data_IF_210038113551
#
_entry.id   IF_210038113551
#
_cell.length_a   1.000
_cell.length_b   1.000
_cell.length_c   1.000
_cell.angle_alpha   90.00
_cell.angle_beta   90.00
_cell.angle_gamma   90.00
#
_symmetry.space_group_name_H-M   'P 1'
#
loop_
_entity.id
_entity.type
_entity.pdbx_description
1 polymer ?
#
# COMPACT_ATOMS: atom_id res chain seq x y z
N UNK A 1 14.64 -65.07 -11.72
CA UNK A 1 15.24 -65.65 -11.01
C UNK A 1 15.33 -64.66 -8.82
N UNK A 2 14.54 -65.91 -7.99
CA UNK A 2 14.67 -65.63 -6.71
C UNK A 2 15.16 -64.75 -5.89
N UNK A 3 13.87 -64.81 -5.26
CA UNK A 3 13.79 -64.76 -3.79
C UNK A 3 14.54 -64.02 -2.84
N UNK A 4 14.59 -63.73 -1.59
CA UNK A 4 13.99 -64.00 -0.37
C UNK A 4 13.61 -62.97 0.48
N UNK A 5 12.48 -62.33 0.71
CA UNK A 5 11.86 -62.43 2.48
C UNK A 5 13.09 -63.06 3.53
N UNK A 6 12.93 -61.91 4.21
CA UNK A 6 13.27 -61.94 5.83
C UNK A 6 12.07 -61.65 6.51
N UNK A 7 11.28 -62.53 7.30
CA UNK A 7 9.97 -62.04 8.43
C UNK A 7 10.71 -61.96 9.38
N UNK A 8 10.54 -61.34 10.47
CA UNK A 8 9.31 -62.19 11.13
C UNK A 8 9.65 -61.08 12.40
N UNK A 9 8.03 -61.26 13.30
CA UNK A 9 7.47 -60.87 14.47
C UNK A 9 7.55 -60.38 15.19
N UNK A 10 6.68 -59.87 16.17
CA UNK A 10 5.64 -59.90 16.53
C UNK A 10 4.63 -59.02 17.78
N UNK A 11 3.44 -59.14 18.18
CA UNK A 11 2.58 -59.08 18.94
C UNK A 11 1.93 -57.80 19.08
N UNK A 12 0.81 -57.15 18.73
CA UNK A 12 -0.25 -58.07 19.32
C UNK A 12 -1.37 -57.50 20.69
N UNK A 13 -1.84 -56.65 21.02
CA UNK A 13 -2.96 -56.69 22.25
C UNK A 13 -3.92 -55.74 21.47
N UNK A 14 -4.89 -56.20 20.88
CA UNK A 14 -6.43 -55.81 20.79
C UNK A 14 -7.36 -56.17 21.63
N UNK A 15 -8.01 -55.30 22.80
CA UNK A 15 -9.28 -55.57 23.39
C UNK A 15 -9.08 -55.53 24.55
N UNK A 16 -10.19 -55.91 26.19
CA UNK A 16 -11.65 -56.23 25.94
C UNK A 16 -12.36 -55.00 26.56
N UNK A 17 -13.66 -54.40 26.15
CA UNK A 17 -14.58 -53.91 27.20
C UNK A 17 -15.21 -54.74 27.89
N UNK A 18 -15.78 -54.51 29.31
CA UNK A 18 -16.16 -55.67 30.23
C UNK A 18 -17.69 -54.36 30.40
N UNK A 19 -18.46 -54.96 30.11
CA UNK A 19 -19.58 -55.06 30.07
C UNK A 19 -20.14 -55.81 31.46
N UNK A 20 -19.86 -55.42 32.42
CA UNK A 20 -21.06 -56.75 33.87
C UNK A 20 -22.46 -55.75 33.99
N UNK A 21 -23.34 -57.10 33.65
CA UNK A 21 -24.77 -56.49 34.73
C UNK A 21 -24.93 -56.46 35.52
N UNK A 22 -25.97 -56.25 36.14
CA UNK A 22 -26.96 -56.51 37.28
C UNK A 22 -26.46 -56.54 38.60
N UNK A 23 -26.99 -55.59 39.52
CA UNK A 23 -27.23 -55.78 41.13
C UNK A 23 -28.64 -54.93 41.14
N UNK A 24 -29.91 -55.93 40.79
CA UNK A 24 -30.74 -54.95 41.73
C UNK A 24 -30.96 -54.35 43.18
N UNK A 25 -30.99 -52.98 43.23
CA UNK A 25 -31.36 -52.55 44.62
C UNK A 25 -32.30 -51.65 44.78
N UNK A 26 -33.55 -51.82 45.46
CA UNK A 26 -34.71 -51.24 45.99
C UNK A 26 -34.42 -50.98 46.88
N UNK A 27 -34.61 -49.27 46.63
CA UNK A 27 -34.61 -48.56 47.99
C UNK A 27 -36.18 -47.90 47.53
N UNK A 28 -36.71 -47.97 48.93
CA UNK A 28 -38.31 -47.46 49.08
C UNK A 28 -38.39 -46.27 48.86
N UNK A 29 -39.35 -45.71 48.46
CA UNK A 29 -40.30 -44.18 48.39
C UNK A 29 -40.60 -43.46 49.71
N UNK A 30 -40.08 -42.41 50.03
CA UNK A 30 -40.14 -41.49 50.81
C UNK A 30 -41.91 -41.04 50.83
N UNK A 31 -42.57 -40.83 51.93
CA UNK A 31 -43.89 -40.44 52.18
C UNK A 31 -44.38 -38.99 51.69
N UNK A 32 -45.54 -39.39 50.94
CA UNK A 32 -46.48 -37.93 50.56
C UNK A 32 -46.39 -36.86 51.58
N UNK A 33 -45.89 -35.87 50.77
CA UNK A 33 -46.15 -34.55 51.77
C UNK A 33 -47.20 -33.57 50.97
N UNK A 34 -48.74 -33.11 51.43
CA UNK A 34 -49.33 -33.07 50.77
C UNK A 34 -49.27 -31.54 50.52
N UNK A 35 -50.06 -30.98 49.24
CA UNK A 35 -50.08 -30.06 48.05
C UNK A 35 -50.74 -29.18 49.35
N UNK A 36 -49.71 -27.58 48.77
CA UNK A 36 -50.07 -26.28 48.78
C UNK A 36 -49.73 -25.43 47.18
N UNK A 37 -50.52 -25.14 46.36
CA UNK A 37 -50.35 -24.22 45.53
C UNK A 37 -49.64 -22.88 45.43
N UNK A 38 -49.21 -22.32 45.01
CA UNK A 38 -49.51 -20.96 44.07
C UNK A 38 -47.83 -20.71 43.06
N UNK A 39 -48.23 -20.28 42.40
CA UNK A 39 -47.74 -19.14 41.04
C UNK A 39 -46.21 -19.72 40.27
N UNK A 40 -46.75 -19.85 39.30
CA UNK A 40 -45.70 -19.54 37.98
C UNK A 40 -44.90 -18.43 38.70
N UNK A 41 -43.07 -18.47 37.46
CA UNK A 41 -42.35 -17.25 37.84
C UNK A 41 -42.14 -17.68 36.27
N UNK A 42 -43.32 -16.73 35.54
CA UNK A 42 -42.91 -15.38 34.44
C UNK A 42 -41.49 -15.90 33.60
N UNK A 43 -41.59 -16.03 32.11
CA UNK A 43 -40.65 -15.94 31.08
C UNK A 43 -39.72 -15.11 31.59
N UNK A 44 -38.40 -14.93 31.23
CA UNK A 44 -37.37 -14.25 31.03
C UNK A 44 -37.80 -12.56 30.43
N UNK A 45 -37.65 -11.69 30.41
CA UNK A 45 -37.85 -10.39 29.91
C UNK A 45 -36.94 -10.56 29.02
N UNK A 46 -37.04 -10.01 27.30
CA UNK A 46 -36.61 -9.39 26.73
C UNK A 46 -35.22 -8.70 27.44
N UNK A 47 -34.27 -8.53 26.87
CA UNK A 47 -33.20 -7.38 27.16
C UNK A 47 -33.43 -6.53 26.46
N UNK A 48 -34.55 -5.56 26.51
CA UNK A 48 -34.95 -4.43 25.56
C UNK A 48 -33.77 -3.50 26.20
N UNK A 49 -32.74 -3.21 26.99
CA UNK A 49 -32.21 -2.28 27.64
C UNK A 49 -32.21 -1.07 26.59
N UNK A 50 -33.46 -0.57 26.35
CA UNK A 50 -33.79 0.98 26.26
C UNK A 50 -33.33 2.07 26.71
N UNK A 51 -31.93 2.39 26.31
CA UNK A 51 -30.88 3.78 26.79
C UNK A 51 -31.98 4.55 26.26
N UNK A 52 -32.58 5.28 27.41
CA UNK A 52 -33.50 6.81 27.90
C UNK A 52 -32.25 7.49 27.66
N UNK A 53 -30.46 7.59 27.16
CA UNK A 53 -30.01 8.97 27.24
C UNK A 53 -30.26 9.41 25.71
N UNK A 54 -29.61 10.75 26.15
CA UNK A 54 -29.51 11.45 24.69
C UNK A 54 -28.26 10.18 23.76
N UNK A 55 -28.55 10.34 22.60
CA UNK A 55 -27.75 9.47 22.24
C UNK A 55 -25.99 9.63 22.20
N UNK A 56 -25.48 9.13 22.77
CA UNK A 56 -24.03 9.31 23.69
C UNK A 56 -23.38 9.68 21.57
N UNK A 57 -22.36 10.72 22.32
CA UNK A 57 -21.42 11.01 20.81
C UNK A 57 -20.62 9.97 20.29
N UNK A 58 -20.59 10.00 18.93
CA UNK A 58 -19.51 8.82 18.50
C UNK A 58 -18.55 9.56 18.34
N UNK A 59 -17.44 9.10 18.83
CA UNK A 59 -16.19 9.45 19.10
C UNK A 59 -14.87 9.14 17.78
N UNK A 60 -14.25 9.32 16.73
CA UNK A 60 -12.97 9.27 15.96
C UNK A 60 -11.64 8.72 16.25
N UNK A 61 -11.54 7.47 16.29
CA UNK A 61 -10.14 7.68 16.18
C UNK A 61 -9.45 7.42 15.06
N UNK A 62 -8.05 7.76 15.06
CA UNK A 62 -7.00 7.84 13.80
C UNK A 62 -6.39 6.42 14.70
N UNK A 63 -6.03 6.06 13.44
CA UNK A 63 -5.56 4.46 13.56
C UNK A 63 -4.24 4.62 13.21
N UNK A 64 -3.01 4.11 14.30
CA UNK A 64 -1.89 3.77 14.32
C UNK A 64 -1.85 2.72 14.00
N UNK A 65 -0.08 2.15 13.12
CA UNK A 65 0.39 0.85 12.78
C UNK A 65 0.63 -0.25 14.29
N UNK A 66 0.42 0.68 15.53
CA UNK A 66 0.47 0.08 16.79
C UNK A 66 -0.76 -0.68 17.10
N UNK A 67 -2.14 0.30 16.69
CA UNK A 67 -3.41 -0.37 17.08
C UNK A 67 -3.63 -1.47 16.68
N UNK A 68 -4.79 -2.05 17.45
CA UNK A 68 -5.13 -3.34 17.33
C UNK A 68 -6.87 -3.51 17.87
N UNK A 69 -7.59 -3.76 17.40
CA UNK A 69 -8.97 -4.33 17.84
C UNK A 69 -8.96 -4.43 19.78
N UNK A 70 -8.04 -5.34 20.06
CA UNK A 70 -7.84 -5.82 21.54
C UNK A 70 -7.14 -3.88 21.89
N UNK A 71 -6.24 -3.88 21.71
CA UNK A 71 -5.57 -2.47 22.47
C UNK A 71 -6.51 -1.11 22.33
N UNK A 72 -7.32 -0.87 21.23
CA UNK A 72 -8.52 -0.02 21.13
C UNK A 72 -9.48 -0.29 22.70
N UNK A 73 -9.90 -1.70 22.59
CA UNK A 73 -11.10 -1.85 23.29
C UNK A 73 -10.79 -2.20 24.74
N UNK A 74 -9.44 -2.27 25.42
CA UNK A 74 -9.09 -1.88 26.16
C UNK A 74 -8.42 -0.58 26.20
N UNK A 75 -8.31 0.44 25.99
CA UNK A 75 -7.73 1.84 25.90
C UNK A 75 -9.09 2.79 26.26
N UNK A 76 -10.17 2.30 25.36
CA UNK A 76 -11.84 3.08 25.04
C UNK A 76 -12.81 2.29 25.83
N UNK A 77 -11.98 0.90 26.83
CA UNK A 77 -13.15 0.24 27.30
C UNK A 77 -14.63 0.15 26.75
N UNK A 78 -14.24 -0.85 25.73
CA UNK A 78 -15.45 -1.04 24.34
C UNK A 78 -15.51 -2.42 24.38
N UNK A 79 -16.66 -2.95 24.27
CA UNK A 79 -16.27 -4.51 24.11
C UNK A 79 -16.45 -4.86 22.31
N UNK A 80 -14.90 -6.01 22.24
CA UNK A 80 -14.80 -5.70 20.90
C UNK A 80 -15.85 -6.42 20.04
N UNK A 81 -16.80 -7.29 20.18
CA UNK A 81 -17.57 -7.35 19.31
C UNK A 81 -18.28 -6.15 18.87
N UNK A 82 -19.04 -5.05 20.03
CA UNK A 82 -19.62 -4.05 19.41
C UNK A 82 -18.57 -2.83 18.98
N UNK A 83 -17.50 -3.12 18.83
CA UNK A 83 -16.43 -2.17 18.04
C UNK A 83 -16.13 -2.58 16.55
N UNK A 84 -16.25 -4.12 16.56
CA UNK A 84 -16.14 -4.65 15.07
C UNK A 84 -17.52 -4.58 14.35
N UNK A 85 -18.91 -4.58 15.09
CA UNK A 85 -19.94 -4.67 14.62
C UNK A 85 -20.37 -3.04 13.99
N UNK A 86 -20.22 -1.91 14.72
CA UNK A 86 -19.78 -0.75 14.55
C UNK A 86 -18.96 -0.17 12.98
N UNK A 87 -17.72 -0.74 13.27
CA UNK A 87 -16.89 -0.63 11.95
C UNK A 87 -17.13 -1.69 10.88
N UNK A 88 -17.94 -2.83 10.98
CA UNK A 88 -17.75 -3.67 9.45
C UNK A 88 -16.38 -4.13 9.94
N UNK A 89 -16.26 -4.55 10.79
CA UNK A 89 -14.70 -5.00 10.92
C UNK A 89 -14.58 -6.82 10.91
N UNK A 90 -14.63 -7.35 10.03
CA UNK A 90 -14.48 -8.66 10.09
C UNK A 90 -12.84 -10.09 10.61
N UNK A 91 -11.82 -9.12 10.64
CA UNK A 91 -10.14 -9.22 10.85
C UNK A 91 -9.55 -8.54 11.32
N UNK A 92 -8.80 -8.82 12.05
CA UNK A 92 -7.46 -7.80 12.70
C UNK A 92 -6.86 -6.92 11.70
N UNK A 93 -6.38 -7.75 10.57
CA UNK A 93 -5.73 -7.02 9.80
C UNK A 93 -6.12 -5.37 8.96
N UNK A 94 -8.25 -6.04 8.88
CA UNK A 94 -8.51 -5.04 8.39
C UNK A 94 -8.58 -3.67 9.10
N UNK A 95 -8.46 -3.09 10.25
CA UNK A 95 -8.10 -2.31 11.15
C UNK A 95 -6.67 -1.66 10.52
N UNK A 96 -6.01 -1.97 10.35
CA UNK A 96 -4.32 -1.54 9.92
C UNK A 96 -4.88 -0.70 8.20
N UNK A 97 -5.56 -1.29 7.42
CA UNK A 97 -6.15 -0.45 6.03
C UNK A 97 -7.02 0.13 5.92
N UNK A 98 -7.48 0.70 7.12
CA UNK A 98 -8.60 2.19 7.54
C UNK A 98 -7.31 3.27 8.23
N UNK A 99 -7.45 4.47 7.97
CA UNK A 99 -7.03 5.76 8.64
C UNK A 99 -8.02 5.71 9.70
N UNK A 100 -9.44 5.53 9.95
CA UNK A 100 -10.18 6.38 10.73
C UNK A 100 -10.80 4.76 11.36
N UNK A 101 -11.65 5.02 12.80
CA UNK A 101 -12.01 3.66 13.53
C UNK A 101 -13.05 4.95 14.43
N UNK A 102 -14.42 4.47 13.98
CA UNK A 102 -15.65 5.01 14.92
C UNK A 102 -15.85 4.36 16.13
N UNK A 103 -15.83 5.30 17.38
CA UNK A 103 -16.04 4.66 18.74
C UNK A 103 -17.59 4.60 19.17
N UNK A 104 -18.25 4.30 19.27
CA UNK A 104 -19.43 4.06 19.74
C UNK A 104 -19.74 4.67 20.94
N UNK A 105 -19.94 5.81 21.14
CA UNK A 105 -20.67 6.86 22.42
C UNK A 105 -21.14 6.25 23.50
N UNK A 106 -22.01 5.16 22.82
CA UNK A 106 -22.74 4.42 23.55
C UNK A 106 -21.89 3.51 25.08
N UNK A 107 -20.39 2.92 24.75
CA UNK A 107 -20.07 2.79 25.42
C UNK A 107 -18.59 3.78 25.92
N UNK A 108 -17.99 4.79 25.13
CA UNK A 108 -17.40 5.87 25.68
C UNK A 108 -17.85 6.86 25.76
N UNK A 109 -17.52 7.91 26.96
CA UNK A 109 -18.21 8.89 27.87
C UNK A 109 -17.15 9.70 27.72
N UNK A 110 -16.07 9.94 27.25
CA UNK A 110 -14.73 10.48 27.14
C UNK A 110 -14.83 11.69 26.37
N UNK A 111 -15.96 11.67 25.68
CA UNK A 111 -15.86 12.77 24.30
C UNK A 111 -14.39 13.40 23.62
N UNK A 112 -13.61 12.80 24.16
CA UNK A 112 -12.23 13.04 23.52
C UNK A 112 -11.53 11.90 22.69
N UNK A 113 -10.92 11.79 21.51
CA UNK A 113 -10.13 10.78 20.61
C UNK A 113 -8.72 10.68 21.73
N UNK A 114 -8.41 9.61 22.23
CA UNK A 114 -7.16 9.39 22.84
C UNK A 114 -5.56 8.79 21.74
N UNK A 115 -6.45 8.68 20.29
CA UNK A 115 -4.98 8.63 19.55
C UNK A 115 -4.71 10.33 19.81
N UNK A 116 -3.11 10.20 19.09
CA UNK A 116 -2.28 11.82 18.62
C UNK A 116 -3.02 11.32 16.93
N UNK A 117 -3.34 13.29 16.99
CA UNK A 117 -3.93 13.71 15.75
C UNK A 117 -2.83 13.45 14.92
N UNK A 118 -2.71 12.46 13.39
CA UNK A 118 -1.42 12.50 13.29
C UNK A 118 -0.31 13.79 12.75
N UNK A 119 0.76 13.87 12.85
CA UNK A 119 1.50 15.50 13.60
C UNK A 119 1.44 15.77 11.55
N UNK A 120 1.96 14.90 11.11
CA UNK A 120 1.37 15.18 9.84
C UNK A 120 0.05 15.63 9.66
N UNK A 121 -1.14 16.55 9.69
CA UNK A 121 -1.60 17.20 9.30
C UNK A 121 -2.68 16.94 8.38
N UNK A 122 -3.83 17.31 8.12
CA UNK A 122 -4.67 17.75 7.21
C UNK A 122 -3.46 18.69 6.06
N UNK A 123 -2.78 19.49 5.94
CA UNK A 123 -2.04 19.88 5.82
C UNK A 123 -1.08 19.51 5.17
N UNK A 124 -0.56 18.82 5.70
CA UNK A 124 0.70 17.21 4.85
C UNK A 124 0.17 16.51 3.97
N UNK A 125 -1.10 15.96 3.70
CA UNK A 125 -1.72 15.44 3.25
C UNK A 125 -2.06 16.11 1.91
N UNK A 126 -2.93 17.59 1.90
CA UNK A 126 -3.44 18.33 1.24
C UNK A 126 -1.86 18.64 0.38
N UNK A 127 -1.04 18.43 1.29
CA UNK A 127 0.56 19.62 0.46
C UNK A 127 0.86 18.22 -0.73
N UNK A 128 1.35 16.66 0.12
CA UNK A 128 1.14 15.73 -1.24
C UNK A 128 0.45 15.19 -2.16
N UNK A 129 -1.29 15.81 -1.71
CA UNK A 129 -2.09 15.47 -2.85
C UNK A 129 -1.68 16.60 -4.16
N UNK A 130 -1.29 17.88 -3.69
CA UNK A 130 -1.28 18.81 -4.55
C UNK A 130 0.06 18.77 -5.49
N UNK A 131 1.25 18.40 -4.93
CA UNK A 131 2.44 17.91 -5.61
C UNK A 131 1.79 17.00 -6.71
N UNK A 132 1.45 15.83 -5.75
CA UNK A 132 0.79 14.78 -6.97
C UNK A 132 0.26 15.44 -8.40
N UNK A 133 -0.81 16.36 -7.82
CA UNK A 133 -1.20 16.80 -9.13
C UNK A 133 -0.87 17.47 -9.68
N UNK A 134 0.30 18.22 -9.95
CA UNK A 134 0.81 18.87 -10.24
C UNK A 134 1.90 18.03 -11.27
N UNK A 135 2.34 16.84 -10.73
CA UNK A 135 2.98 15.94 -11.38
C UNK A 135 2.64 15.18 -12.55
N UNK A 136 1.02 15.28 -12.24
CA UNK A 136 0.31 14.66 -13.62
C UNK A 136 0.08 15.63 -14.19
N UNK A 137 -0.41 16.97 -14.24
CA UNK A 137 -0.42 18.17 -14.73
C UNK A 137 0.44 18.42 -15.79
N UNK A 138 1.44 18.40 -15.11
CA UNK A 138 3.17 18.52 -16.17
C UNK A 138 3.24 17.08 -16.67
N UNK A 139 3.06 16.30 -16.39
CA UNK A 139 3.40 14.57 -16.65
C UNK A 139 5.40 14.85 -16.21
N UNK A 140 5.75 15.43 -15.13
CA UNK A 140 7.12 15.34 -14.47
C UNK A 140 7.06 14.74 -13.05
N UNK A 141 7.68 13.47 -13.44
CA UNK A 141 8.01 13.19 -12.11
C UNK A 141 9.43 13.57 -10.67
N UNK A 142 9.78 14.56 -11.74
CA UNK A 142 10.65 15.34 -10.40
C UNK A 142 10.02 15.64 -9.51
N UNK A 143 10.32 15.23 -8.66
CA UNK A 143 9.47 15.79 -6.75
C UNK A 143 10.21 17.30 -6.48
N UNK A 144 11.51 17.65 -6.59
CA UNK A 144 11.86 18.71 -6.40
C UNK A 144 11.54 20.05 -7.37
N UNK A 145 11.72 19.87 -8.45
CA UNK A 145 11.02 20.56 -9.49
C UNK A 145 9.23 21.24 -8.86
N UNK A 146 8.90 20.31 -8.53
CA UNK A 146 6.92 20.15 -8.40
C UNK A 146 7.30 20.74 -6.99
N UNK A 147 7.79 20.79 -5.95
CA UNK A 147 8.64 21.60 -4.79
C UNK A 147 8.26 23.25 -5.21
N UNK A 148 9.35 23.72 -6.39
CA UNK A 148 10.16 24.54 -6.17
C UNK A 148 8.40 25.72 -6.75
N UNK A 149 8.19 25.32 -8.10
CA UNK A 149 6.84 25.42 -8.39
C UNK A 149 5.52 25.64 -7.57
N UNK A 150 5.37 24.93 -6.83
CA UNK A 150 4.51 24.73 -5.38
C UNK A 150 4.89 25.94 -4.84
N UNK A 151 5.74 26.14 -4.06
CA UNK A 151 6.32 27.05 -3.88
C UNK A 151 6.56 28.37 -3.75
N UNK A 152 6.55 28.68 -5.04
CA UNK A 152 6.45 30.19 -5.92
C UNK A 152 5.05 30.12 -6.01
N UNK A 153 3.99 29.46 -6.26
CA UNK A 153 2.64 29.46 -6.85
C UNK A 153 1.85 29.78 -5.37
N UNK A 154 2.68 29.97 -4.63
CA UNK A 154 1.94 29.76 -2.66
C UNK A 154 0.97 28.51 -2.84
N UNK A 155 0.79 27.39 -2.89
CA UNK A 155 0.49 26.11 -3.32
C UNK A 155 -0.51 26.33 -4.14
N UNK A 156 -0.51 27.16 -4.92
CA UNK A 156 -1.91 26.98 -6.10
C UNK A 156 -1.64 25.71 -7.37
N UNK A 157 -2.29 24.92 -7.35
CA UNK A 157 -1.45 24.01 -8.53
C UNK A 157 -1.71 24.41 -9.74
N UNK A 158 -3.04 25.22 -9.89
CA UNK A 158 -3.08 25.54 -11.72
C UNK A 158 -2.38 26.50 -12.08
N UNK A 159 -2.00 27.75 -10.69
CA UNK A 159 -0.88 28.72 -11.05
C UNK A 159 0.40 28.02 -11.42
N UNK A 160 1.03 26.81 -10.75
CA UNK A 160 2.05 26.44 -10.27
C UNK A 160 2.48 25.17 -12.00
N UNK A 161 0.97 24.85 -12.60
CA UNK A 161 1.13 24.13 -14.17
C UNK A 161 1.46 25.31 -14.92
N UNK A 162 0.29 26.57 -14.37
CA UNK A 162 0.65 27.10 -16.32
C UNK A 162 1.58 28.42 -16.24
N UNK A 163 2.44 28.39 -14.87
CA UNK A 163 4.06 29.02 -15.17
C UNK A 163 4.46 27.93 -15.69
N UNK A 164 5.09 26.46 -15.26
CA UNK A 164 5.67 25.59 -15.72
C UNK A 164 5.53 25.43 -17.76
N UNK A 165 4.13 25.40 -17.84
CA UNK A 165 4.25 25.48 -19.28
C UNK A 165 4.08 27.02 -19.94
N UNK A 166 4.18 28.17 -19.22
CA UNK A 166 5.03 29.31 -19.87
C UNK A 166 5.99 29.01 -20.18
N UNK A 167 7.27 28.16 -18.82
CA UNK A 167 8.30 28.11 -19.50
C UNK A 167 8.81 27.03 -20.41
N UNK A 168 8.03 26.34 -20.81
CA UNK A 168 8.39 25.52 -21.43
C UNK A 168 8.18 25.71 -22.99
N UNK A 169 6.77 26.75 -22.92
CA UNK A 169 6.55 27.71 -24.40
C UNK A 169 7.37 28.62 -24.62
N UNK A 170 8.09 29.14 -23.39
CA UNK A 170 8.91 30.15 -23.50
C UNK A 170 10.48 29.33 -24.09
N UNK A 171 11.18 28.24 -23.93
CA UNK A 171 12.27 27.99 -23.99
C UNK A 171 12.04 27.23 -25.45
N UNK A 172 10.77 26.82 -25.66
CA UNK A 172 11.05 26.57 -27.28
C UNK A 172 10.88 27.52 -28.64
N UNK A 173 10.14 28.87 -27.85
CA UNK A 173 10.73 30.18 -28.77
C UNK A 173 11.91 30.74 -28.79
N UNK A 174 12.48 30.17 -28.00
CA UNK A 174 14.18 30.58 -27.64
C UNK A 174 14.97 29.86 -28.01
N UNK A 175 14.97 28.95 -28.98
CA UNK A 175 15.99 27.74 -28.76
C UNK A 175 17.40 28.65 -28.40
N UNK A 176 17.95 28.00 -28.01
CA UNK A 176 19.52 28.50 -26.66
C UNK A 176 20.35 28.58 -27.94
N UNK A 177 21.04 30.17 -28.29
CA UNK A 177 21.90 29.89 -29.42
C UNK A 177 23.14 29.74 -29.98
N UNK A 178 23.53 28.04 -28.74
CA UNK A 178 24.69 27.30 -28.44
C UNK A 178 24.23 26.87 -29.68
N UNK A 179 23.39 25.81 -30.33
CA UNK A 179 23.20 25.41 -31.18
C UNK A 179 22.88 25.84 -32.62
N UNK A 180 22.76 27.27 -32.54
CA UNK A 180 22.87 27.59 -34.05
C UNK A 180 24.52 28.09 -34.67
N UNK A 181 25.24 27.78 -33.54
CA UNK A 181 26.75 28.22 -34.02
C UNK A 181 27.19 26.83 -34.59
N UNK A 182 26.47 25.71 -34.17
CA UNK A 182 27.30 24.18 -34.59
C UNK A 182 26.51 24.19 -35.82
N UNK A 183 25.14 24.76 -36.09
CA UNK A 183 24.72 24.73 -37.66
C UNK A 183 24.92 25.65 -38.61
N UNK A 184 25.49 26.69 -38.21
CA UNK A 184 25.80 27.45 -39.27
C UNK A 184 27.53 27.13 -39.73
N UNK A 185 28.32 26.16 -38.42
CA UNK A 185 29.86 26.20 -39.19
C UNK A 185 29.25 24.95 -39.72
N UNK A 186 28.50 24.04 -39.87
CA UNK A 186 28.47 22.70 -40.78
C UNK A 186 27.40 23.44 -42.28
N UNK A 187 27.04 24.29 -41.87
CA UNK A 187 26.61 24.91 -44.02
C UNK A 187 27.50 25.77 -44.35
N UNK A 188 28.19 26.27 -43.41
CA UNK A 188 29.54 27.26 -44.18
C UNK A 188 30.78 26.15 -44.71
N UNK A 189 30.97 25.11 -43.94
CA UNK A 189 32.04 24.05 -44.11
C UNK A 189 31.47 23.04 -45.69
N UNK A 190 30.32 23.15 -45.89
CA UNK A 190 29.40 22.37 -46.98
C UNK A 190 29.46 23.39 -48.44
N UNK A 191 29.85 24.82 -48.24
CA UNK A 191 29.56 25.54 -49.21
C UNK A 191 31.11 25.29 -49.71
N UNK A 192 31.96 25.52 -48.61
CA UNK A 192 33.27 25.69 -49.50
C UNK A 192 33.55 24.52 -50.30
N UNK A 193 33.25 23.52 -50.25
CA UNK A 193 33.69 22.32 -51.23
C UNK A 193 33.18 21.91 -52.38
N UNK A 194 32.63 22.89 -53.29
CA UNK A 194 32.06 23.16 -54.45
C UNK A 194 33.09 23.66 -55.54
N UNK A 195 33.86 24.28 -55.41
CA UNK A 195 34.93 24.87 -56.21
C UNK A 195 36.14 24.01 -56.05
N UNK A 196 36.78 22.84 -56.90
CA UNK A 196 37.72 22.64 -57.46
C UNK A 196 37.83 21.29 -57.27
N UNK A 197 37.63 20.30 -58.46
CA UNK A 197 37.58 19.11 -58.76
C UNK A 197 37.76 18.71 -60.32
N UNK A 198 38.98 19.04 -60.30
CA UNK A 198 39.81 19.05 -62.30
C UNK A 198 40.59 17.76 -61.83
N UNK A 199 39.80 16.78 -62.11
CA UNK A 199 40.24 15.25 -63.02
C UNK A 199 41.40 15.12 -63.26
N UNK A 200 42.26 13.91 -62.75
CA UNK A 200 43.42 13.71 -62.58
C UNK A 200 43.10 12.39 -63.45
N UNK A 201 43.32 11.80 -64.87
CA UNK A 201 43.00 10.57 -65.54
C UNK A 201 44.68 9.97 -65.53
N UNK A 202 44.52 8.85 -64.79
CA UNK A 202 45.79 7.66 -65.09
C UNK A 202 45.27 6.43 -65.75
N UNK A 203 46.61 6.24 -66.64
CA UNK A 203 46.70 4.54 -66.80
C UNK A 203 48.20 4.66 -67.74
N UNK A 204 49.10 3.53 -67.33
CA UNK A 204 49.30 2.06 -67.45
C UNK A 204 51.01 2.04 -68.48
N UNK A 205 51.53 1.67 -68.78
CA UNK A 205 51.87 0.39 -67.99
C UNK A 205 54.03 -0.10 -68.15
N UNK A 206 54.23 -0.62 -67.80
CA UNK A 206 55.75 -1.61 -68.02
C UNK A 206 56.79 -1.56 -68.80
N UNK A 207 57.55 -1.77 -68.18
CA UNK A 207 58.66 -2.72 -68.50
C UNK A 207 60.47 -2.44 -67.67
N UNK A 208 60.50 -3.60 -67.24
CA UNK A 208 61.90 -4.44 -67.36
C UNK A 208 63.12 -3.40 -67.06
N UNK A 209 63.52 -4.23 -66.01
CA UNK A 209 65.47 -4.13 -65.92
C UNK A 209 66.27 -3.15 -66.16
N UNK A 210 66.85 -3.46 -64.82
CA UNK A 210 68.73 -3.49 -65.63
C UNK A 210 69.94 -2.76 -64.64
N UNK A 211 70.15 -2.62 -63.50
CA UNK A 211 71.94 -2.52 -62.89
C UNK A 211 72.40 -0.73 -62.85
N UNK A 212 73.10 -1.22 -62.32
CA UNK A 212 73.49 -0.02 -60.84
C UNK A 212 74.18 1.00 -61.71
N UNK A 213 74.40 2.56 -60.96
CA UNK A 213 75.96 3.25 -60.91
C UNK A 213 75.90 4.31 -59.93
N UNK A 214 76.49 4.57 -58.68
CA UNK A 214 77.71 5.46 -58.15
C UNK A 214 77.47 6.82 -58.45
N UNK A 215 76.61 7.33 -56.68
CA UNK A 215 77.86 8.18 -56.34
C UNK A 215 77.52 9.45 -56.23
N UNK A 216 78.00 10.82 -55.49
CA UNK A 216 77.66 12.09 -55.24
C UNK A 216 78.88 13.16 -55.92
N UNK A 217 78.30 14.44 -55.69
CA UNK A 217 79.23 15.36 -55.53
C UNK A 217 78.16 16.80 -55.51
#
# INVERSE_FOLDING_TARGET
MILSQMERTSRGQKSPTRKTSTTMNYHPTPPTTPTLPLLLPKNPPPNDDHHDGPPAQDVLHFVTPNDSIRSLSLAYGIPIPALRKSNNIYSDHLLQARRTVLIPGEYYKGGVSLSPRPVEGEEEEIRKGKVRRWMMGCKVAEYDLALLYLDQAAWDVQAAIEAFREDEAWERAHPLEADGKATKKNMEAKSARNVGMRRFVGSSSSSSSGGPGRAPG
#
